data_IF_201107100938
#
_entry.id   IF_201107100938
#
_cell.length_a   1.000
_cell.length_b   1.000
_cell.length_c   1.000
_cell.angle_alpha   90.00
_cell.angle_beta   90.00
_cell.angle_gamma   90.00
#
_symmetry.space_group_name_H-M   'P 1'
#
loop_
_entity.id
_entity.type
_entity.pdbx_description
1 polymer ?
#
# COMPACT_ATOMS: atom_id res chain seq x y z
N UNK A 1 3.03 -17.30 7.78
CA UNK A 1 3.11 -17.31 6.34
C UNK A 1 4.18 -16.48 6.03
N UNK A 2 4.88 -16.82 5.13
CA UNK A 2 6.43 -16.72 4.61
C UNK A 2 5.93 -15.75 3.40
N UNK A 3 7.49 -15.05 3.21
CA UNK A 3 7.67 -14.37 1.94
C UNK A 3 7.05 -15.12 0.58
N UNK A 4 7.33 -16.55 0.13
CA UNK A 4 7.12 -17.22 -0.36
C UNK A 4 5.81 -17.33 -1.00
N UNK A 5 4.74 -17.41 0.08
CA UNK A 5 3.46 -17.87 0.44
C UNK A 5 2.64 -16.22 0.03
N UNK A 6 3.23 -14.96 0.49
CA UNK A 6 3.15 -14.06 -0.45
C UNK A 6 3.22 -13.41 -1.62
N UNK A 7 4.38 -14.21 -1.80
CA UNK A 7 5.00 -13.54 -3.69
C UNK A 7 3.83 -14.23 -4.39
N UNK A 8 3.70 -15.29 -3.90
CA UNK A 8 2.87 -16.46 -4.83
C UNK A 8 1.55 -16.12 -4.74
N UNK A 9 1.00 -15.89 -4.22
CA UNK A 9 -0.45 -15.08 -3.78
C UNK A 9 -0.01 -13.19 -4.37
N UNK A 10 0.67 -12.64 -4.60
CA UNK A 10 0.80 -11.01 -5.35
C UNK A 10 1.64 -11.40 -6.89
N UNK A 11 1.36 -12.64 -7.23
CA UNK A 11 1.62 -12.71 -8.44
C UNK A 11 0.99 -12.53 -9.82
N UNK A 12 -0.58 -12.60 -9.14
CA UNK A 12 -1.08 -12.51 -9.80
C UNK A 12 -1.42 -11.02 -10.71
N UNK A 13 -1.65 -10.99 -11.70
CA UNK A 13 -1.87 -9.26 -12.30
C UNK A 13 -2.58 -8.51 -11.71
N UNK A 14 -4.08 -8.75 -11.60
CA UNK A 14 -4.70 -8.13 -10.74
C UNK A 14 -4.58 -7.84 -9.55
N UNK A 15 -4.83 -6.69 -8.40
CA UNK A 15 -5.19 -6.39 -6.99
C UNK A 15 -5.88 -7.62 -5.79
N UNK A 16 -5.27 -8.31 -5.29
CA UNK A 16 -6.07 -9.40 -4.54
C UNK A 16 -7.14 -8.76 -3.49
N UNK A 17 -6.31 -7.77 -3.02
CA UNK A 17 -7.72 -6.75 -2.18
C UNK A 17 -8.06 -5.83 -2.80
N UNK A 18 -7.91 -5.54 -4.03
CA UNK A 18 -8.40 -4.16 -4.82
C UNK A 18 -7.46 -2.96 -4.81
N UNK A 19 -7.73 -1.96 -5.03
CA UNK A 19 -6.81 -0.47 -5.43
C UNK A 19 -7.32 0.31 -4.19
N UNK A 20 -8.53 0.22 -4.01
CA UNK A 20 -9.54 1.03 -3.20
C UNK A 20 -8.49 0.95 -1.50
N UNK A 21 -8.70 1.86 -0.28
CA UNK A 21 -8.12 1.70 0.54
C UNK A 21 -9.03 0.82 1.41
N UNK A 22 -8.49 0.38 2.61
CA UNK A 22 -9.24 -0.30 3.49
C UNK A 22 -10.37 0.84 4.21
N UNK A 23 -11.70 0.68 4.30
CA UNK A 23 -12.79 1.03 5.08
C UNK A 23 -12.13 2.11 5.91
N UNK A 24 -11.59 1.51 7.21
CA UNK A 24 -11.16 2.26 8.44
C UNK A 24 -10.19 2.99 8.01
N UNK A 25 -9.46 2.66 6.96
CA UNK A 25 -8.15 3.42 7.33
C UNK A 25 -8.91 4.76 6.09
N UNK A 26 -9.45 4.63 5.04
CA UNK A 26 -10.20 5.51 4.35
C UNK A 26 -10.70 6.73 6.02
N UNK A 27 -11.40 5.94 6.23
CA UNK A 27 -12.87 6.79 7.45
C UNK A 27 -11.62 7.43 8.15
N UNK A 28 -10.13 7.05 9.06
CA UNK A 28 -9.41 7.85 9.67
C UNK A 28 -8.88 8.25 9.65
N UNK A 29 -8.25 8.54 7.64
CA UNK A 29 -7.14 8.86 7.81
C UNK A 29 -6.65 10.71 8.15
N UNK A 30 -7.96 11.07 7.56
CA UNK A 30 -8.36 12.89 8.33
C UNK A 30 -7.93 12.81 9.75
N UNK A 31 -7.63 11.75 10.79
CA UNK A 31 -7.21 12.44 12.05
C UNK A 31 -6.12 12.32 12.25
N UNK A 32 -5.44 11.48 11.10
CA UNK A 32 -3.81 11.41 11.36
C UNK A 32 -3.05 12.26 10.78
N UNK A 33 -1.63 13.09 11.98
CA UNK A 33 -1.28 13.93 11.89
C UNK A 33 -0.09 13.92 10.44
N UNK A 34 -0.28 15.52 9.88
CA UNK A 34 0.99 15.60 8.33
C UNK A 34 2.27 14.98 9.07
N UNK A 35 2.67 14.12 8.38
CA UNK A 35 4.35 13.76 8.59
C UNK A 35 4.84 12.51 7.88
N UNK A 36 5.58 12.15 8.39
CA UNK A 36 6.02 10.70 8.07
C UNK A 36 4.94 9.37 8.37
N UNK A 37 4.64 8.44 8.13
CA UNK A 37 3.61 7.27 8.15
C UNK A 37 4.35 6.20 7.71
N UNK A 38 4.38 5.09 8.44
CA UNK A 38 5.16 3.80 8.27
C UNK A 38 3.48 2.91 8.33
N UNK A 39 3.86 2.32 7.16
CA UNK A 39 2.71 1.05 6.44
C UNK A 39 3.52 -0.10 6.92
N UNK A 40 3.29 -1.09 7.68
CA UNK A 40 3.05 -2.70 7.96
C UNK A 40 2.48 -3.05 7.27
N UNK A 41 3.14 -4.40 6.82
CA UNK A 41 2.24 -5.42 6.16
C UNK A 41 1.29 -4.80 4.82
N UNK A 42 2.10 -4.35 4.16
CA UNK A 42 0.83 -3.45 3.32
C UNK A 42 0.65 -3.76 2.35
N UNK A 43 1.20 -5.01 1.82
CA UNK A 43 1.08 -5.93 0.49
C UNK A 43 1.23 -5.21 -0.76
N UNK A 44 0.02 -5.28 -1.73
CA UNK A 44 -0.40 -3.90 -2.89
C UNK A 44 0.06 -2.92 -2.99
N UNK A 45 -0.27 -2.37 -1.61
CA UNK A 45 0.19 -0.66 -1.54
C UNK A 45 -1.57 -0.10 -1.61
N UNK A 46 -2.29 -0.94 -1.08
CA UNK A 46 -3.84 0.20 -1.31
C UNK A 46 -3.74 1.42 -0.31
N UNK A 47 -3.53 0.94 0.77
CA UNK A 47 -3.76 2.16 2.15
C UNK A 47 -2.46 2.67 2.10
N UNK A 48 -1.60 2.73 1.62
CA UNK A 48 -0.04 3.39 1.84
C UNK A 48 -0.27 4.22 0.65
N UNK A 49 -0.41 3.78 -0.60
CA UNK A 49 -0.69 4.81 -1.61
C UNK A 49 -1.88 5.74 -1.17
N UNK A 50 -2.95 5.51 -0.87
CA UNK A 50 -4.39 6.23 -0.53
C UNK A 50 -3.29 7.38 0.67
N UNK A 51 -2.87 6.96 1.46
CA UNK A 51 -2.21 7.93 2.25
C UNK A 51 -1.75 9.28 1.50
N UNK A 52 -0.40 8.44 0.85
CA UNK A 52 0.04 9.24 -0.09
C UNK A 52 -0.32 10.35 -0.64
N UNK A 53 -1.84 9.69 -1.80
CA UNK A 53 -2.47 10.70 -2.16
C UNK A 53 -3.14 11.88 -0.89
N UNK A 54 -2.92 11.72 0.16
CA UNK A 54 -3.81 12.67 0.99
C UNK A 54 -2.64 13.91 1.32
N UNK A 55 -1.16 13.49 1.22
CA UNK A 55 0.13 14.36 1.26
C UNK A 55 0.58 13.89 2.08
N UNK A 56 0.59 12.65 3.06
CA UNK A 56 1.81 12.50 4.06
C UNK A 56 2.66 11.54 3.40
N UNK A 57 3.99 11.24 4.05
CA UNK A 57 5.23 10.66 3.40
C UNK A 57 5.08 8.93 3.89
N UNK A 58 4.58 8.56 2.82
CA UNK A 58 4.54 7.04 2.98
C UNK A 58 5.68 6.29 2.72
N UNK A 59 6.12 5.22 4.10
CA UNK A 59 7.07 4.08 3.97
C UNK A 59 6.25 2.78 4.28
N UNK A 60 6.43 2.30 3.05
CA UNK A 60 5.43 0.90 2.56
C UNK A 60 6.41 -0.29 3.47
N UNK A 61 6.37 -1.05 4.27
CA UNK A 61 6.98 -2.14 4.64
C UNK A 61 6.39 -3.67 4.12
N UNK A 62 6.64 -4.57 3.96
CA UNK A 62 6.24 -6.01 3.24
C UNK A 62 6.94 -6.82 3.04
N UNK A 63 7.13 -7.92 3.88
CA UNK A 63 8.04 -8.89 3.17
C UNK A 63 7.98 -9.40 1.40
N UNK A 64 6.43 -9.25 1.02
CA UNK A 64 6.79 -9.68 -0.13
C UNK A 64 6.48 -8.56 -1.24
N UNK A 65 8.04 -8.87 -1.77
CA UNK A 65 8.35 -8.05 -2.99
C UNK A 65 7.46 -7.87 -4.11
N UNK A 66 6.94 -9.15 -4.48
CA UNK A 66 6.02 -8.66 -5.56
C UNK A 66 4.45 -8.28 -5.20
N UNK A 67 4.30 -7.97 -4.15
CA UNK A 67 3.23 -6.95 -3.16
C UNK A 67 3.55 -5.43 -3.31
N UNK A 68 4.94 -5.22 -2.90
CA UNK A 68 5.57 -4.03 -2.67
C UNK A 68 5.62 -3.76 -4.65
N UNK A 69 6.22 -4.43 -5.01
CA UNK A 69 6.43 -3.89 -6.66
C UNK A 69 4.80 -3.56 -7.51
N UNK A 70 4.17 -4.04 -7.23
CA UNK A 70 2.54 -3.85 -7.39
C UNK A 70 2.14 -2.42 -6.59
N UNK A 71 2.46 -2.45 -5.49
CA UNK A 71 2.41 -0.98 -5.29
C UNK A 71 2.83 0.10 -5.41
N UNK A 72 4.59 0.24 -5.75
CA UNK A 72 5.05 1.26 -6.44
C UNK A 72 4.23 1.38 -7.77
N UNK A 73 3.61 0.32 -8.53
CA UNK A 73 3.07 0.63 -9.88
C UNK A 73 1.80 1.40 -9.56
N UNK A 74 1.29 1.29 -8.22
CA UNK A 74 -0.17 1.62 -7.92
C UNK A 74 -0.08 2.89 -7.86
N UNK A 75 1.45 3.37 -7.02
CA UNK A 75 1.65 4.86 -6.59
C UNK A 75 1.67 5.49 -7.66
N UNK A 76 2.70 5.08 -9.06
CA UNK A 76 3.03 5.87 -10.04
C UNK A 76 1.67 5.97 -10.66
N UNK A 77 0.60 5.16 -11.14
CA UNK A 77 -0.58 5.48 -11.31
C UNK A 77 -1.03 6.57 -10.46
N UNK A 78 -0.39 6.78 -9.70
CA UNK A 78 -1.69 8.13 -8.69
C UNK A 78 -0.70 9.00 -8.63
N UNK A 79 0.20 9.51 -9.17
CA UNK A 79 1.33 10.07 -9.04
C UNK A 79 1.78 10.35 -8.00
N UNK A 80 1.96 9.40 -7.16
CA UNK A 80 2.84 9.54 -5.49
C UNK A 80 3.85 8.68 -5.49
N UNK A 81 4.21 8.74 -4.54
CA UNK A 81 5.50 7.84 -4.34
C UNK A 81 5.03 7.64 -2.66
N UNK A 82 5.90 6.02 -2.85
CA UNK A 82 5.24 5.39 -1.29
C UNK A 82 7.08 5.07 -0.67
#
# INVERSE_FOLDING_TARGET
MDAEFWNNRFAAPQYIYGEAPNAFVAEMASQIPPGPVLCLAEGEGRNAVHLATLGHRVTAVDQSEAGLAKARRLAAARGVKI
#
